data_IF_742880093258
#
_entry.id   IF_742880093258
#
_cell.length_a   1.000
_cell.length_b   1.000
_cell.length_c   1.000
_cell.angle_alpha   90.00
_cell.angle_beta   90.00
_cell.angle_gamma   90.00
#
_symmetry.space_group_name_H-M   'P 1'
#
loop_
_entity.id
_entity.type
_entity.pdbx_description
1 polymer ?
#
# COMPACT_ATOMS: atom_id res chain seq x y z
N UNK A 1 26.36 -33.02 34.73
CA UNK A 1 25.36 -32.52 34.62
C UNK A 1 25.23 -31.94 33.40
N UNK A 2 24.26 -32.73 32.10
CA UNK A 2 24.71 -33.01 30.92
C UNK A 2 23.69 -32.43 30.30
N UNK A 3 23.75 -30.77 29.54
CA UNK A 3 22.82 -30.73 28.89
C UNK A 3 23.15 -30.78 27.48
N UNK A 4 22.14 -31.69 27.13
CA UNK A 4 21.72 -32.20 25.89
C UNK A 4 21.49 -30.76 25.04
N UNK A 5 22.43 -30.58 24.07
CA UNK A 5 22.04 -29.90 22.63
C UNK A 5 20.85 -30.71 21.97
N UNK A 6 19.65 -29.98 22.12
CA UNK A 6 18.96 -31.05 20.72
C UNK A 6 18.89 -29.73 19.26
N UNK A 7 20.14 -29.99 18.73
CA UNK A 7 20.06 -29.20 17.69
C UNK A 7 18.74 -29.47 16.57
N UNK A 8 17.84 -28.84 16.13
CA UNK A 8 16.90 -29.59 15.20
C UNK A 8 17.67 -29.68 14.03
N UNK A 9 17.36 -30.95 13.71
CA UNK A 9 18.91 -31.20 11.98
C UNK A 9 17.44 -31.08 11.04
N UNK A 10 17.82 -30.46 10.33
CA UNK A 10 16.99 -30.04 9.09
C UNK A 10 17.01 -31.19 7.92
N UNK A 11 17.76 -32.11 8.45
CA UNK A 11 17.70 -33.35 7.60
C UNK A 11 16.05 -34.20 7.67
N UNK A 12 15.67 -33.80 8.30
CA UNK A 12 14.17 -34.02 8.48
C UNK A 12 13.22 -33.19 7.24
N UNK A 13 13.46 -32.49 7.11
CA UNK A 13 12.82 -31.14 6.04
C UNK A 13 13.10 -31.79 4.60
N UNK A 14 14.05 -32.52 4.06
CA UNK A 14 14.30 -33.20 2.89
C UNK A 14 13.48 -34.84 2.70
N UNK A 15 12.50 -34.74 2.14
CA UNK A 15 12.15 -36.12 1.88
C UNK A 15 12.62 -36.56 0.11
N UNK A 16 13.50 -36.87 0.22
CA UNK A 16 14.00 -38.14 -1.06
C UNK A 16 13.49 -38.75 -1.93
N UNK A 17 12.85 -38.49 -3.16
CA UNK A 17 11.66 -38.99 -3.76
C UNK A 17 11.15 -38.54 -4.71
N UNK A 18 10.60 -39.18 -6.02
CA UNK A 18 9.15 -38.50 -6.34
C UNK A 18 8.04 -39.07 -5.83
N UNK A 19 7.47 -38.03 -5.12
CA UNK A 19 6.03 -38.27 -4.51
C UNK A 19 5.23 -38.21 -5.54
N UNK A 20 4.23 -39.11 -6.07
CA UNK A 20 2.96 -38.58 -7.25
C UNK A 20 1.88 -38.02 -6.51
N UNK A 21 1.61 -38.91 -5.17
CA UNK A 21 0.21 -38.98 -4.54
C UNK A 21 0.14 -38.32 -3.11
N UNK A 22 -0.65 -37.89 -2.73
CA UNK A 22 -0.85 -37.27 -1.78
C UNK A 22 -0.83 -38.04 -0.57
N UNK A 23 -0.94 -39.93 -0.45
CA UNK A 23 -0.95 -40.83 0.36
C UNK A 23 0.23 -41.25 0.49
N UNK A 24 0.96 -41.27 -0.92
CA UNK A 24 2.50 -41.53 -0.49
C UNK A 24 3.51 -40.27 0.44
N UNK A 25 2.70 -39.40 0.49
CA UNK A 25 3.47 -37.81 1.22
C UNK A 25 3.20 -38.15 2.76
N UNK A 26 2.13 -38.67 2.72
CA UNK A 26 1.70 -39.05 4.25
C UNK A 26 2.44 -40.20 4.91
N UNK A 27 2.71 -41.15 4.05
CA UNK A 27 3.52 -42.43 4.90
C UNK A 27 4.78 -42.17 5.29
N UNK A 28 5.63 -41.19 4.20
CA UNK A 28 7.11 -40.17 4.64
C UNK A 28 6.85 -39.21 5.54
N UNK A 29 5.95 -38.80 6.23
CA UNK A 29 6.00 -38.07 6.95
C UNK A 29 5.70 -38.60 8.46
N UNK A 30 6.76 -38.42 9.71
CA UNK A 30 7.15 -39.02 10.85
C UNK A 30 5.50 -38.91 11.21
N UNK A 31 5.44 -39.81 11.85
CA UNK A 31 4.26 -39.73 12.82
C UNK A 31 4.08 -38.65 13.36
N UNK A 32 3.54 -37.73 14.11
CA UNK A 32 3.42 -36.26 14.94
C UNK A 32 3.41 -37.02 16.67
N UNK A 33 4.37 -38.14 17.00
CA UNK A 33 4.58 -38.36 18.29
C UNK A 33 3.97 -37.43 19.31
N UNK A 34 3.42 -37.15 20.52
CA UNK A 34 2.69 -36.00 20.72
C UNK A 34 4.10 -34.94 21.14
N UNK A 35 3.97 -33.84 21.01
CA UNK A 35 4.52 -32.57 21.28
C UNK A 35 4.91 -32.75 22.91
N UNK A 36 6.28 -33.40 22.94
CA UNK A 36 6.85 -33.13 23.83
C UNK A 36 7.34 -31.93 24.34
N UNK A 37 7.01 -30.75 24.93
CA UNK A 37 7.93 -29.31 25.22
C UNK A 37 6.44 -28.42 24.91
N UNK A 38 6.38 -27.27 26.10
CA UNK A 38 5.77 -26.35 26.00
C UNK A 38 6.66 -24.92 24.95
N UNK A 39 5.74 -25.06 23.71
CA UNK A 39 6.30 -24.22 22.93
C UNK A 39 6.35 -22.69 23.28
N UNK A 40 8.00 -22.35 23.71
CA UNK A 40 8.22 -20.65 24.09
C UNK A 40 7.98 -20.11 23.00
N UNK A 41 7.23 -20.30 21.93
CA UNK A 41 7.08 -18.97 20.91
C UNK A 41 5.86 -17.92 20.98
N UNK A 42 5.19 -18.12 22.27
CA UNK A 42 4.49 -17.17 23.10
C UNK A 42 5.33 -15.81 24.30
N UNK A 43 6.41 -16.73 24.13
CA UNK A 43 6.92 -15.75 25.48
C UNK A 43 7.89 -14.89 25.32
N UNK A 44 8.26 -14.66 23.76
CA UNK A 44 8.59 -13.20 22.97
C UNK A 44 7.24 -12.42 23.17
N UNK A 45 6.41 -12.53 22.82
CA UNK A 45 5.21 -11.56 22.84
C UNK A 45 5.19 -11.28 23.75
N UNK A 46 5.56 -9.22 24.20
CA UNK A 46 5.35 -8.75 25.24
C UNK A 46 3.93 -8.54 25.95
N UNK A 47 3.98 -9.00 27.46
CA UNK A 47 2.73 -9.22 27.63
C UNK A 47 1.92 -7.58 28.47
N UNK A 48 1.10 -7.63 27.29
CA UNK A 48 0.27 -6.17 27.79
C UNK A 48 0.25 -5.69 29.37
N UNK A 49 0.02 -4.47 29.70
CA UNK A 49 -0.09 -4.58 31.66
C UNK A 49 -1.78 -4.93 31.64
N UNK A 50 -1.90 -5.58 31.20
CA UNK A 50 -3.66 -6.10 32.51
C UNK A 50 -4.19 -7.46 32.86
N UNK A 51 -3.37 -7.66 33.70
CA UNK A 51 -3.56 -8.59 34.12
C UNK A 51 -3.36 -8.42 35.79
N UNK A 52 -4.10 -7.58 36.88
CA UNK A 52 -4.45 -7.50 38.32
C UNK A 52 -5.81 -7.41 38.00
N UNK A 53 -6.86 -8.12 37.43
CA UNK A 53 -8.27 -8.48 37.89
C UNK A 53 -8.66 -9.93 38.22
N UNK A 54 -8.51 -10.36 39.03
CA UNK A 54 -8.88 -11.58 39.25
C UNK A 54 -10.83 -11.80 39.73
N UNK A 55 -11.23 -11.96 38.96
CA UNK A 55 -12.63 -13.06 39.47
C UNK A 55 -13.64 -11.81 38.72
N UNK A 56 -13.48 -11.78 37.69
CA UNK A 56 -14.98 -10.88 36.80
C UNK A 56 -15.28 -11.53 35.53
N UNK A 57 -16.44 -12.08 35.63
CA UNK A 57 -16.94 -12.87 34.58
C UNK A 57 -16.53 -11.89 32.65
N UNK A 58 -16.57 -12.29 31.88
CA UNK A 58 -15.99 -12.13 30.59
C UNK A 58 -17.47 -11.21 30.12
N UNK A 59 -18.62 -11.08 30.28
CA UNK A 59 -19.58 -10.48 30.30
C UNK A 59 -19.55 -9.17 30.79
N UNK A 60 -19.23 -8.55 32.25
CA UNK A 60 -19.04 -7.34 32.56
C UNK A 60 -18.07 -6.37 32.51
N UNK A 61 -17.16 -6.69 31.40
CA UNK A 61 -16.65 -5.58 30.54
C UNK A 61 -17.01 -4.55 29.76
N UNK A 62 -18.31 -4.33 29.79
CA UNK A 62 -19.25 -3.16 29.91
C UNK A 62 -18.90 -1.80 29.78
N UNK A 63 -17.44 -2.03 30.61
CA UNK A 63 -16.80 -0.58 31.56
C UNK A 63 -16.67 -0.24 30.25
N UNK A 64 -17.27 0.80 29.73
CA UNK A 64 -17.08 2.41 29.29
C UNK A 64 -15.79 1.90 27.82
N UNK A 65 -16.00 1.75 26.94
CA UNK A 65 -15.35 2.16 26.06
C UNK A 65 -15.75 3.20 25.87
N UNK A 66 -15.14 4.68 25.74
CA UNK A 66 -15.61 6.14 25.93
C UNK A 66 -16.42 5.81 24.44
N UNK A 67 -17.51 6.26 24.42
CA UNK A 67 -18.58 6.54 23.18
C UNK A 67 -17.75 7.61 22.17
N UNK A 68 -17.33 7.02 20.85
CA UNK A 68 -16.29 8.07 20.17
C UNK A 68 -16.90 9.23 20.02
N UNK A 69 -16.59 10.52 20.65
CA UNK A 69 -17.00 11.91 20.55
C UNK A 69 -17.77 11.68 19.10
N UNK A 70 -19.08 11.44 18.62
CA UNK A 70 -19.56 11.75 17.48
C UNK A 70 -20.24 13.25 18.14
N UNK A 71 -20.15 13.91 16.86
CA UNK A 71 -20.22 15.08 16.44
C UNK A 71 -21.63 15.67 16.75
N UNK A 72 -22.24 16.05 17.80
CA UNK A 72 -23.62 15.89 17.80
C UNK A 72 -24.47 17.41 16.96
N UNK A 73 -23.54 18.23 16.71
CA UNK A 73 -23.67 19.56 16.01
C UNK A 73 -25.32 18.97 15.16
N UNK A 74 -25.83 18.04 14.46
CA UNK A 74 -26.85 17.62 13.52
C UNK A 74 -27.90 17.98 14.56
N UNK A 75 -27.73 17.52 15.83
CA UNK A 75 -29.44 17.72 16.49
C UNK A 75 -29.59 19.04 17.12
N UNK A 76 -29.05 20.09 16.44
CA UNK A 76 -29.13 21.85 17.00
C UNK A 76 -30.67 21.86 16.80
N UNK A 77 -31.43 22.66 17.69
CA UNK A 77 -32.70 23.28 17.78
C UNK A 77 -32.75 23.84 16.92
N UNK A 78 -34.49 24.08 16.08
CA UNK A 78 -34.23 25.36 15.04
C UNK A 78 -33.81 26.74 15.39
N UNK A 79 -33.79 27.30 16.63
CA UNK A 79 -33.78 28.25 17.27
C UNK A 79 -32.57 28.68 17.74
N UNK A 80 -31.30 27.80 17.57
CA UNK A 80 -30.10 28.50 18.29
C UNK A 80 -29.10 29.19 17.73
N UNK A 81 -28.59 29.86 17.96
CA UNK A 81 -27.54 30.45 17.23
C UNK A 81 -26.45 29.91 16.81
N UNK A 82 -26.32 29.88 15.74
CA UNK A 82 -25.80 29.18 14.66
C UNK A 82 -24.31 29.72 14.87
N UNK A 83 -23.63 28.94 15.89
CA UNK A 83 -21.84 28.85 15.73
C UNK A 83 -21.14 28.08 15.01
N UNK A 84 -22.25 27.26 14.15
CA UNK A 84 -21.37 26.21 13.18
C UNK A 84 -20.49 26.82 12.10
N UNK A 85 -18.91 26.80 12.75
CA UNK A 85 -17.99 27.12 11.66
C UNK A 85 -18.53 27.27 10.28
N UNK A 86 -18.22 28.01 9.31
CA UNK A 86 -19.12 27.64 8.36
C UNK A 86 -18.44 26.40 7.16
N UNK A 87 -19.46 25.50 7.09
CA UNK A 87 -19.66 24.60 6.40
C UNK A 87 -18.52 24.21 5.81
N UNK A 88 -17.26 23.29 5.71
CA UNK A 88 -16.29 22.75 4.70
C UNK A 88 -16.71 23.31 3.82
N UNK A 89 -16.77 23.84 2.70
CA UNK A 89 -16.86 24.38 1.27
C UNK A 89 -15.82 23.12 0.42
N UNK A 90 -15.55 22.31 0.79
CA UNK A 90 -14.42 21.79 -0.12
C UNK A 90 -15.09 20.74 -0.68
N UNK A 91 -14.62 20.20 -1.90
CA UNK A 91 -14.89 18.94 -2.88
C UNK A 91 -14.63 17.67 -2.57
N UNK A 92 -14.96 16.40 -2.03
CA UNK A 92 -14.39 15.09 -1.81
C UNK A 92 -13.94 14.20 -2.75
N UNK A 93 -13.08 14.05 -3.44
CA UNK A 93 -12.68 13.08 -4.51
C UNK A 93 -12.60 11.70 -3.83
N UNK A 94 -13.40 10.91 -4.44
CA UNK A 94 -12.99 9.13 -3.97
C UNK A 94 -11.84 8.63 -5.37
N UNK A 95 -10.77 8.11 -5.08
CA UNK A 95 -10.29 7.73 -6.17
C UNK A 95 -9.62 6.64 -6.12
N UNK A 96 -9.57 5.39 -6.89
CA UNK A 96 -9.45 4.43 -7.26
C UNK A 96 -8.01 4.29 -7.14
N UNK A 97 -7.12 3.33 -6.79
CA UNK A 97 -5.70 3.08 -7.36
C UNK A 97 -5.76 1.06 -7.64
N UNK A 98 -5.94 1.16 -9.20
CA UNK A 98 -5.44 -0.07 -9.44
C UNK A 98 -4.33 -0.97 -8.70
N UNK A 99 -4.08 -2.60 -8.83
CA UNK A 99 -2.80 -2.87 -8.91
C UNK A 99 -2.23 -2.49 -9.97
N UNK A 100 -0.31 -2.94 -9.80
CA UNK A 100 0.52 -2.30 -10.93
C UNK A 100 0.35 -3.40 -12.40
N UNK A 101 0.39 -3.06 -13.18
CA UNK A 101 0.07 -3.83 -14.56
C UNK A 101 1.70 -4.82 -14.56
N UNK A 102 1.62 -6.05 -14.49
CA UNK A 102 2.53 -6.92 -14.62
C UNK A 102 2.83 -7.33 -16.35
N UNK A 103 3.66 -6.52 -16.91
CA UNK A 103 4.31 -7.04 -18.39
C UNK A 103 4.74 -8.17 -18.53
N UNK A 104 4.75 -9.11 -17.51
CA UNK A 104 5.43 -10.66 -17.26
C UNK A 104 4.40 -11.31 -17.63
N UNK A 105 3.85 -11.73 -18.92
CA UNK A 105 2.50 -12.90 -19.56
C UNK A 105 3.15 -14.03 -19.03
N UNK A 106 2.90 -14.45 -18.05
CA UNK A 106 2.08 -15.84 -18.31
C UNK A 106 0.82 -16.62 -18.54
N UNK A 107 1.10 -16.54 -20.26
CA UNK A 107 -0.15 -16.84 -21.13
C UNK A 107 -1.07 -17.88 -20.54
N UNK A 108 -1.20 -18.07 -19.46
CA UNK A 108 -2.24 -19.28 -18.76
C UNK A 108 -3.34 -18.63 -18.14
N UNK A 109 -4.42 -18.07 -18.85
CA UNK A 109 -5.58 -17.82 -18.70
C UNK A 109 -6.39 -16.83 -17.72
N UNK A 110 -5.50 -15.82 -16.80
CA UNK A 110 -6.21 -15.02 -16.45
C UNK A 110 -6.74 -13.81 -17.53
N UNK A 111 -7.74 -13.27 -17.41
CA UNK A 111 -8.60 -11.97 -17.95
C UNK A 111 -7.69 -11.02 -17.00
N UNK A 112 -7.01 -9.53 -18.05
CA UNK A 112 -6.65 -8.76 -17.35
C UNK A 112 -7.47 -8.20 -16.61
N UNK A 113 -7.74 -8.22 -15.22
CA UNK A 113 -8.87 -7.84 -13.97
C UNK A 113 -7.87 -7.13 -13.86
N UNK A 114 -7.91 -5.88 -14.05
CA UNK A 114 -8.42 -4.52 -13.27
C UNK A 114 -8.78 -4.51 -11.82
N UNK A 115 -8.05 -5.03 -10.76
CA UNK A 115 -8.02 -5.24 -9.22
C UNK A 115 -7.74 -4.07 -8.75
N UNK A 116 -8.89 -3.33 -7.82
CA UNK A 116 -8.70 -2.41 -6.95
C UNK A 116 -8.26 -2.59 -5.98
N UNK A 117 -6.94 -1.93 -5.87
CA UNK A 117 -6.02 -2.05 -4.70
C UNK A 117 -6.24 -1.47 -3.40
N UNK A 118 -6.74 -0.02 -3.51
CA UNK A 118 -7.11 1.20 -2.64
C UNK A 118 -8.04 2.06 -3.33
N UNK A 119 -9.18 2.58 -1.99
CA UNK A 119 -9.77 3.30 -2.10
C UNK A 119 -9.45 4.64 -1.91
N UNK A 120 -9.10 5.96 -2.08
CA UNK A 120 -8.41 7.08 -0.94
C UNK A 120 -9.28 7.95 -1.49
N UNK A 121 -9.96 8.59 -0.45
CA UNK A 121 -10.85 9.71 -0.06
C UNK A 121 -10.11 11.28 0.60
N UNK A 122 -9.93 12.22 -0.40
CA UNK A 122 -8.71 13.47 -0.62
C UNK A 122 -9.89 14.02 -0.90
N UNK A 123 -9.72 15.37 0.03
CA UNK A 123 -10.32 16.78 -0.25
C UNK A 123 -9.48 17.44 -1.44
N UNK A 124 -10.38 18.55 -2.25
CA UNK A 124 -9.95 19.06 -3.60
C UNK A 124 -8.87 20.04 -3.13
N UNK A 125 -8.92 20.82 -1.60
CA UNK A 125 -8.06 21.54 -1.33
C UNK A 125 -6.66 20.73 -1.03
N UNK A 126 -6.54 19.68 -1.23
CA UNK A 126 -5.43 18.89 -1.05
C UNK A 126 -3.98 19.01 -2.47
N UNK A 127 -2.94 18.63 -2.25
CA UNK A 127 -2.15 18.48 -3.88
C UNK A 127 -2.30 17.25 -4.43
N UNK A 128 -1.84 16.90 -5.21
CA UNK A 128 -1.61 16.09 -6.06
C UNK A 128 -0.54 14.94 -4.91
N UNK A 129 0.40 15.77 -4.29
CA UNK A 129 1.69 15.18 -4.07
C UNK A 129 1.23 14.58 -2.84
N UNK A 130 0.19 15.13 -1.95
CA UNK A 130 -0.77 14.35 -0.92
C UNK A 130 -1.63 13.29 -1.02
N UNK A 131 -1.76 13.13 -2.54
CA UNK A 131 -2.69 12.11 -2.98
C UNK A 131 -1.91 11.12 -3.15
N UNK A 132 0.11 11.09 -3.80
CA UNK A 132 1.21 10.50 -3.64
C UNK A 132 1.24 9.82 -2.58
N UNK A 133 1.30 10.57 -1.85
CA UNK A 133 2.15 10.21 -0.46
C UNK A 133 1.15 9.24 0.56
N UNK A 134 -0.38 9.06 0.33
CA UNK A 134 -1.29 8.40 0.93
C UNK A 134 -1.32 7.29 -0.11
N UNK A 135 -0.53 6.87 -1.43
CA UNK A 135 -0.53 5.28 -2.00
C UNK A 135 0.26 4.12 -1.37
N UNK A 136 -0.31 3.45 -1.28
CA UNK A 136 0.58 2.34 -0.56
C UNK A 136 1.18 1.35 -1.38
N UNK A 137 2.65 1.22 -2.21
CA UNK A 137 2.45 0.06 -3.07
C UNK A 137 3.87 -0.86 -2.31
N UNK A 138 3.14 -2.13 -2.30
CA UNK A 138 3.87 -2.77 -1.86
C UNK A 138 5.79 -3.00 -2.77
N UNK A 139 6.04 -2.29 -3.48
CA UNK A 139 6.83 -1.88 -4.25
C UNK A 139 7.52 -1.40 -2.87
N UNK A 140 7.16 -0.45 -2.19
CA UNK A 140 8.05 0.16 -1.55
C UNK A 140 9.06 -0.58 -0.33
N UNK A 141 8.67 -1.67 -0.02
CA UNK A 141 8.77 -2.37 1.33
C UNK A 141 9.85 -3.51 0.43
N UNK A 142 10.40 -3.62 -0.81
CA UNK A 142 11.20 -4.64 -1.35
C UNK A 142 11.88 -4.09 -1.22
N UNK A 143 13.53 -4.76 -0.34
CA UNK A 143 14.53 -4.51 0.08
C UNK A 143 15.35 -4.90 -1.09
N UNK A 144 16.39 -3.75 -1.20
CA UNK A 144 17.21 -3.73 -2.31
C UNK A 144 18.76 -4.36 -1.58
N UNK A 145 19.39 -4.96 -2.53
CA UNK A 145 20.63 -5.49 -2.37
C UNK A 145 20.80 -6.88 -2.41
N UNK A 146 21.99 -7.11 -2.20
CA UNK A 146 22.38 -9.25 -1.52
C UNK A 146 21.58 -9.22 -0.67
N UNK A 147 20.51 -9.90 -0.74
CA UNK A 147 20.13 -10.79 0.90
C UNK A 147 20.71 -11.30 1.23
N UNK A 148 21.60 -12.00 0.89
CA UNK A 148 22.12 -13.33 1.44
C UNK A 148 23.15 -13.52 2.59
N UNK A 149 23.90 -12.08 2.87
CA UNK A 149 24.65 -11.52 3.91
C UNK A 149 23.61 -10.68 4.85
N UNK A 150 22.64 -10.08 4.86
CA UNK A 150 21.64 -9.19 5.46
C UNK A 150 20.20 -9.85 6.22
N UNK A 151 20.63 -11.47 5.97
CA UNK A 151 19.25 -12.13 6.41
C UNK A 151 19.25 -12.07 7.96
N UNK A 152 19.85 -11.54 8.68
CA UNK A 152 19.95 -11.45 9.80
C UNK A 152 20.53 -10.34 10.39
N UNK A 153 20.87 -9.12 9.43
CA UNK A 153 21.42 -7.61 9.73
C UNK A 153 20.41 -6.75 9.39
N UNK A 154 18.97 -6.31 10.13
CA UNK A 154 18.02 -5.54 9.70
C UNK A 154 18.71 -4.64 9.06
N UNK A 155 19.67 -3.64 9.72
CA UNK A 155 20.31 -2.25 9.50
C UNK A 155 20.99 -2.30 7.98
N UNK A 156 20.87 -3.46 7.42
CA UNK A 156 21.11 -3.45 5.96
C UNK A 156 20.50 -3.62 4.99
N UNK A 157 18.93 -3.91 5.21
CA UNK A 157 17.97 -3.58 4.68
C UNK A 157 17.53 -2.23 4.06
N UNK A 158 18.08 -1.95 2.69
CA UNK A 158 17.38 -0.55 2.35
C UNK A 158 16.15 -0.85 1.55
N UNK A 159 14.64 0.17 1.86
CA UNK A 159 13.92 -0.16 1.10
C UNK A 159 13.93 0.48 0.10
N UNK A 160 13.07 -0.27 -0.56
CA UNK A 160 13.29 0.61 -2.63
C UNK A 160 12.75 1.80 -2.23
N UNK A 161 11.64 2.18 -1.91
CA UNK A 161 11.09 3.89 -1.22
C UNK A 161 11.80 4.52 -0.87
N UNK A 162 13.24 4.41 -0.35
CA UNK A 162 14.65 4.96 -0.03
C UNK A 162 15.50 5.59 -1.15
N UNK A 163 15.41 4.52 -2.29
CA UNK A 163 16.29 4.60 -3.56
C UNK A 163 16.07 5.28 -4.98
N UNK A 164 14.43 4.67 -4.88
CA UNK A 164 13.50 5.63 -6.15
C UNK A 164 12.72 5.97 -5.67
N UNK A 165 13.08 7.28 -5.72
CA UNK A 165 12.01 8.49 -5.29
C UNK A 165 11.13 9.17 -6.32
N UNK A 166 11.39 8.64 -7.53
CA UNK A 166 10.63 9.18 -8.45
C UNK A 166 9.38 8.64 -9.06
N UNK A 167 8.83 9.28 -9.13
CA UNK A 167 7.38 8.90 -9.58
C UNK A 167 6.38 10.26 -10.44
N UNK A 168 5.48 10.09 -11.40
CA UNK A 168 4.52 11.20 -12.04
C UNK A 168 3.02 10.84 -11.88
N UNK A 169 2.57 11.50 -11.91
CA UNK A 169 0.95 11.11 -12.54
C UNK A 169 0.93 11.86 -13.86
N UNK A 170 0.04 11.05 -14.77
CA UNK A 170 -0.41 11.51 -15.94
C UNK A 170 -1.59 11.67 -16.20
N UNK A 171 -2.08 12.78 -16.22
CA UNK A 171 -3.42 13.14 -16.22
C UNK A 171 -3.93 14.08 -17.50
N UNK A 172 -4.74 13.48 -18.46
CA UNK A 172 -4.66 14.43 -19.56
C UNK A 172 -3.81 14.00 -20.48
N UNK A 173 -3.17 15.33 -21.30
CA UNK A 173 -1.75 15.36 -21.43
C UNK A 173 -0.62 16.27 -20.55
N UNK A 174 -0.90 16.13 -19.37
CA UNK A 174 0.25 16.68 -18.17
C UNK A 174 0.67 15.98 -17.48
N UNK A 175 2.20 15.99 -17.75
CA UNK A 175 2.99 14.90 -16.74
C UNK A 175 2.88 16.17 -15.00
N UNK A 176 2.55 15.24 -14.05
CA UNK A 176 2.91 16.02 -12.71
C UNK A 176 3.92 15.28 -12.04
N UNK A 177 5.05 15.34 -12.64
CA UNK A 177 6.72 14.78 -11.68
C UNK A 177 6.61 15.00 -10.35
N UNK A 178 6.72 14.54 -9.34
CA UNK A 178 7.17 14.48 -8.24
C UNK A 178 8.76 14.86 -7.82
N UNK A 179 9.50 16.16 -7.62
CA UNK A 179 10.67 16.60 -7.65
C UNK A 179 10.56 17.19 -6.52
N UNK A 180 10.35 16.75 -5.35
CA UNK A 180 10.28 17.36 -3.87
C UNK A 180 11.65 16.82 -3.12
N UNK A 181 11.96 15.80 -3.83
CA UNK A 181 13.62 14.71 -3.05
C UNK A 181 14.42 15.08 -4.16
N UNK A 182 15.48 15.63 -3.67
CA UNK A 182 16.64 16.26 -4.65
C UNK A 182 17.51 14.95 -5.45
N UNK A 183 17.07 13.46 -5.06
CA UNK A 183 17.36 12.20 -5.55
C UNK A 183 16.13 11.99 -6.81
N UNK A 184 15.13 13.00 -6.69
CA UNK A 184 14.15 12.41 -7.70
C UNK A 184 14.59 12.68 -9.03
N UNK A 185 14.34 12.75 -10.14
CA UNK A 185 14.15 12.75 -11.66
C UNK A 185 13.04 12.98 -12.48
N UNK A 186 12.91 14.06 -13.20
CA UNK A 186 11.89 13.88 -14.03
C UNK A 186 11.90 13.07 -15.20
N UNK A 187 10.70 11.97 -14.96
CA UNK A 187 10.44 10.78 -15.35
C UNK A 187 10.38 11.02 -17.28
N UNK A 188 9.18 12.07 -16.80
CA UNK A 188 8.42 12.08 -18.16
C UNK A 188 9.40 13.53 -19.36
N UNK A 189 10.42 13.20 -18.71
CA UNK A 189 11.06 14.74 -20.02
C UNK A 189 11.66 14.07 -21.33
N UNK A 190 11.69 12.79 -21.11
CA UNK A 190 12.54 11.75 -22.33
C UNK A 190 10.79 11.83 -23.01
N UNK A 191 10.05 11.36 -22.06
CA UNK A 191 8.70 11.22 -22.92
C UNK A 191 7.95 12.56 -24.03
N UNK A 192 8.19 13.45 -23.02
CA UNK A 192 7.93 15.07 -23.75
C UNK A 192 8.35 15.26 -24.90
N UNK A 193 9.80 15.26 -24.79
CA UNK A 193 10.27 15.38 -25.58
C UNK A 193 10.57 15.07 -27.20
N UNK A 194 10.57 13.55 -27.05
CA UNK A 194 9.82 12.91 -28.10
C UNK A 194 9.00 12.65 -28.60
N UNK A 195 7.39 12.63 -27.57
CA UNK A 195 6.26 13.53 -28.25
C UNK A 195 6.00 14.45 -29.08
N UNK A 196 6.77 15.66 -28.24
CA UNK A 196 6.51 16.74 -29.03
C UNK A 196 7.67 17.53 -30.39
N UNK A 197 8.64 16.22 -29.92
CA UNK A 197 9.82 16.12 -31.39
C UNK A 197 9.01 15.62 -32.93
N UNK A 198 7.76 15.33 -33.12
CA UNK A 198 7.13 14.60 -33.94
C UNK A 198 6.74 15.71 -34.44
N UNK A 199 7.38 15.64 -36.35
CA UNK A 199 6.28 16.50 -37.17
C UNK A 199 4.64 16.44 -36.97
N UNK A 200 3.77 17.10 -37.18
CA UNK A 200 2.54 17.23 -36.81
C UNK A 200 1.43 17.17 -35.51
N UNK A 201 2.20 17.48 -34.26
CA UNK A 201 1.63 17.76 -33.11
C UNK A 201 0.59 18.88 -33.04
N UNK A 202 -0.21 18.96 -33.42
CA UNK A 202 -1.03 19.99 -33.35
C UNK A 202 -0.99 20.86 -31.64
N UNK A 203 -0.83 22.06 -31.28
CA UNK A 203 -0.74 22.70 -30.02
C UNK A 203 -1.48 21.79 -28.96
N UNK A 204 -3.03 21.39 -29.44
CA UNK A 204 -3.80 20.64 -28.14
C UNK A 204 -3.67 19.57 -28.16
N UNK A 205 -2.41 18.71 -28.72
CA UNK A 205 -2.12 17.26 -28.52
C UNK A 205 -0.74 17.11 -27.45
N UNK A 206 0.11 18.62 -27.38
CA UNK A 206 1.57 18.43 -26.65
C UNK A 206 1.13 18.22 -25.28
N UNK A 207 2.48 17.35 -24.78
CA UNK A 207 2.71 17.12 -23.69
C UNK A 207 3.27 18.30 -22.26
N UNK A 208 2.88 18.59 -21.36
CA UNK A 208 3.53 19.21 -21.17
C UNK A 208 3.70 18.90 -19.60
N UNK A 209 4.56 19.42 -18.69
CA UNK A 209 4.93 19.08 -17.48
C UNK A 209 4.17 20.01 -16.20
N UNK A 210 3.95 20.12 -15.26
CA UNK A 210 3.70 20.78 -13.94
C UNK A 210 4.08 19.84 -12.61
N UNK A 211 4.20 20.51 -11.43
CA UNK A 211 4.35 20.29 -10.26
C UNK A 211 3.17 19.04 -9.79
N UNK A 212 3.36 17.99 -8.71
CA UNK A 212 2.80 17.79 -7.79
C UNK A 212 2.14 18.08 -6.54
N UNK A 213 2.92 20.29 -6.54
CA UNK A 213 2.08 20.65 -5.47
C UNK A 213 0.16 21.16 -6.41
N UNK A 214 0.03 21.32 -7.24
CA UNK A 214 -0.72 21.32 -8.15
C UNK A 214 -2.18 20.30 -7.42
N UNK A 215 -3.29 21.22 -6.52
CA UNK A 215 -4.52 21.50 -5.90
C UNK A 215 -5.29 20.25 -6.97
N UNK A 216 -5.88 18.99 -6.03
CA UNK A 216 -6.78 18.13 -6.61
C UNK A 216 -8.27 19.22 -7.32
N UNK A 217 -8.29 19.90 -6.92
CA UNK A 217 -10.00 21.00 -6.89
C UNK A 217 -9.31 21.85 -8.37
N UNK A 218 -8.49 22.31 -8.71
CA UNK A 218 -7.54 22.51 -10.10
C UNK A 218 -7.20 21.77 -11.11
N UNK A 219 -7.66 20.62 -11.08
CA UNK A 219 -7.30 19.88 -11.97
C UNK A 219 -8.57 19.62 -13.33
N UNK A 220 -7.85 19.33 -14.55
CA UNK A 220 -9.11 19.07 -15.50
C UNK A 220 -8.85 17.73 -15.65
N UNK A 221 -10.02 16.92 -14.90
CA UNK A 221 -10.18 15.50 -15.16
C UNK A 221 -11.67 15.20 -15.40
N UNK A 222 -11.82 14.07 -16.07
CA UNK A 222 -12.60 13.12 -16.21
C UNK A 222 -13.19 11.71 -15.40
N UNK A 223 -14.39 12.16 -14.46
CA UNK A 223 -15.08 11.25 -13.15
C UNK A 223 -15.03 9.79 -14.43
N UNK A 224 -14.59 8.65 -13.69
CA UNK A 224 -14.49 7.19 -14.24
C UNK A 224 -13.24 7.20 -15.45
N UNK A 225 -13.03 8.61 -15.67
CA UNK A 225 -11.71 7.72 -16.48
C UNK A 225 -10.39 7.22 -15.72
N UNK A 226 -10.01 6.30 -17.02
CA UNK A 226 -8.26 5.94 -16.33
C UNK A 226 -7.26 7.19 -16.73
N UNK A 227 -6.39 6.92 -15.45
CA UNK A 227 -5.36 7.99 -15.61
C UNK A 227 -3.86 6.75 -14.97
N UNK A 228 -2.76 7.33 -15.33
CA UNK A 228 -1.48 6.73 -14.96
C UNK A 228 -0.58 7.43 -13.63
N UNK A 229 -0.43 6.29 -12.51
CA UNK A 229 0.28 6.97 -11.72
C UNK A 229 1.48 6.03 -11.95
N UNK A 230 2.93 6.71 -12.58
CA UNK A 230 4.22 5.76 -12.27
C UNK A 230 4.68 5.76 -11.24
N UNK A 231 5.41 4.40 -10.69
CA UNK A 231 5.78 4.32 -9.10
C UNK A 231 7.34 3.92 -9.24
N UNK A 232 8.11 4.32 -8.99
CA UNK A 232 9.66 3.66 -8.86
C UNK A 232 10.27 3.65 -10.02
N UNK A 233 9.63 3.96 -11.27
CA UNK A 233 10.32 4.09 -12.92
C UNK A 233 9.68 2.97 -13.64
N UNK A 234 8.98 1.92 -12.55
CA UNK A 234 8.80 1.02 -13.50
C UNK A 234 7.31 -0.34 -13.40
N UNK A 235 6.59 1.12 -12.08
CA UNK A 235 5.74 0.18 -11.27
C UNK A 235 4.36 1.20 -11.63
N UNK A 236 3.46 0.36 -12.26
CA UNK A 236 2.34 1.03 -13.27
C UNK A 236 1.20 1.31 -12.78
N UNK A 237 0.51 2.14 -11.43
CA UNK A 237 -0.65 2.24 -11.53
C UNK A 237 -2.33 2.55 -12.07
N UNK A 238 -2.76 2.04 -12.28
CA UNK A 238 -4.01 2.94 -13.10
C UNK A 238 -4.62 3.48 -11.93
N UNK A 239 -5.06 4.81 -12.06
CA UNK A 239 -5.70 5.92 -10.94
C UNK A 239 -6.87 6.25 -11.79
N UNK A 240 -8.13 5.70 -10.85
CA UNK A 240 -9.24 6.48 -11.50
C UNK A 240 -9.92 7.24 -10.28
N UNK A 241 -10.31 8.72 -10.59
CA UNK A 241 -11.10 9.50 -10.12
C UNK A 241 -12.71 9.18 -10.44
N UNK A 242 -13.27 8.20 -8.80
CA UNK A 242 -14.97 7.65 -9.11
C UNK A 242 -15.51 8.86 -8.92
N UNK A 243 -15.73 9.71 -8.02
CA UNK A 243 -16.64 10.39 -7.55
C UNK A 243 -15.99 11.50 -6.75
N UNK A 244 -16.92 13.00 -7.23
CA UNK A 244 -16.49 13.84 -6.45
C UNK A 244 -18.02 14.42 -5.44
N UNK A 245 -17.59 14.39 -4.65
CA UNK A 245 -19.26 15.19 -3.24
C UNK A 245 -18.71 16.55 -2.65
#
# INVERSE_FOLDING_TARGET
>A
MFYTELSPSLENLYIEGEHRTLDEVLQVIPPRTQRSGRLHTLEALPESPLDKVSGTHALSVRARLRRPQVDQSYLNSPDGFFDSGRPIQDAIFTVFIYRPLTTTVDCSNSPWKLIVDQRIEILGSQSLSTLRDTIRCPQDMIWLGDCSEALDKPELHIPASLMYTSAYFFIENVFYDDLRNPKSTALSADVIDWHNSKLNVSDKNHFTAADTGTLLGDLKLHLGKPYLYLHQGNCEHIVIFADIR
#
